data_IF_378023582236
#
_entry.id   IF_378023582236
#
_cell.length_a   1.000
_cell.length_b   1.000
_cell.length_c   1.000
_cell.angle_alpha   90.00
_cell.angle_beta   90.00
_cell.angle_gamma   90.00
#
_symmetry.space_group_name_H-M   'P 1'
#
loop_
_entity.id
_entity.type
_entity.pdbx_description
1 polymer ?
#
# COMPACT_ATOMS: atom_id res chain seq x y z
N UNK A 1 -2.74 3.07 -11.24
CA UNK A 1 -3.31 4.61 -11.53
C UNK A 1 -4.06 5.25 -10.91
N UNK A 2 -3.34 6.29 -10.56
CA UNK A 2 -3.69 7.42 -9.08
C UNK A 2 -4.14 8.33 -10.59
N UNK A 3 -5.22 8.66 -9.93
CA UNK A 3 -6.33 9.69 -10.24
C UNK A 3 -5.88 10.87 -9.38
N UNK A 4 -5.43 12.84 -9.85
CA UNK A 4 -5.45 13.09 -8.99
C UNK A 4 -6.70 13.86 -8.60
N UNK A 5 -6.59 14.14 -7.10
CA UNK A 5 -7.89 14.68 -6.35
C UNK A 5 -8.32 15.97 -6.84
N UNK A 6 -9.56 16.05 -7.52
CA UNK A 6 -10.21 17.18 -7.81
C UNK A 6 -9.90 18.54 -6.75
N UNK A 7 -9.49 19.89 -7.79
CA UNK A 7 -9.55 21.29 -7.14
C UNK A 7 -10.68 21.32 -6.71
N UNK A 8 -10.59 22.74 -5.60
CA UNK A 8 -11.72 22.97 -4.65
C UNK A 8 -12.86 23.99 -5.63
N UNK A 9 -12.41 24.14 -6.86
CA UNK A 9 -13.47 24.99 -7.56
C UNK A 9 -14.07 23.39 -7.85
N UNK A 10 -13.54 22.19 -8.43
CA UNK A 10 -14.50 21.29 -8.97
C UNK A 10 -15.18 20.61 -8.18
N UNK A 11 -15.17 20.66 -6.79
CA UNK A 11 -15.57 20.49 -5.86
C UNK A 11 -17.11 20.73 -5.04
N UNK A 12 -16.53 22.31 -5.37
CA UNK A 12 -17.31 23.61 -5.65
C UNK A 12 -18.52 23.76 -6.73
N UNK A 13 -18.12 23.61 -7.76
CA UNK A 13 -19.24 23.05 -8.74
C UNK A 13 -20.16 21.86 -8.70
N UNK A 14 -19.78 20.87 -7.73
CA UNK A 14 -20.80 20.18 -7.45
C UNK A 14 -21.37 20.56 -5.47
N UNK A 15 -20.93 21.71 -5.38
CA UNK A 15 -21.91 21.83 -4.18
C UNK A 15 -20.72 21.51 -2.61
N UNK A 16 -19.52 20.72 -3.20
CA UNK A 16 -19.03 20.20 -2.19
C UNK A 16 -17.45 20.98 -1.47
N UNK A 17 -17.72 21.00 -0.63
CA UNK A 17 -16.35 21.52 0.56
C UNK A 17 -15.33 20.56 0.41
N UNK A 18 -14.21 20.31 0.42
CA UNK A 18 -12.48 19.41 1.21
C UNK A 18 -13.41 18.73 2.32
N UNK A 19 -13.64 19.74 3.77
CA UNK A 19 -14.05 19.23 4.78
C UNK A 19 -15.22 18.34 4.69
N UNK A 20 -15.87 17.89 3.27
CA UNK A 20 -16.92 17.01 3.72
C UNK A 20 -16.27 15.72 3.40
N UNK A 21 -14.97 15.47 2.95
CA UNK A 21 -14.17 14.07 2.88
C UNK A 21 -12.92 14.71 3.53
N UNK A 22 -12.82 15.72 4.41
CA UNK A 22 -11.26 15.66 5.06
C UNK A 22 -10.79 15.12 5.76
N UNK A 23 -11.94 14.20 6.62
CA UNK A 23 -12.07 12.81 7.60
C UNK A 23 -11.77 11.76 6.31
N UNK A 24 -10.60 11.43 5.61
CA UNK A 24 -10.15 10.08 4.95
C UNK A 24 -9.39 9.37 5.55
N UNK A 25 -11.06 8.42 6.54
CA UNK A 25 -10.47 7.58 6.79
C UNK A 25 -11.12 6.55 5.86
N UNK A 26 -9.82 5.57 5.72
CA UNK A 26 -9.98 4.64 4.96
C UNK A 26 -10.18 3.36 5.56
N UNK A 27 -11.65 2.75 5.23
CA UNK A 27 -12.47 1.63 6.02
C UNK A 27 -11.61 0.39 5.32
N UNK A 28 -11.34 -0.79 6.36
CA UNK A 28 -11.03 -1.83 5.90
C UNK A 28 -12.08 -2.82 5.73
N UNK A 29 -12.36 -3.21 4.71
CA UNK A 29 -13.69 -4.36 4.79
C UNK A 29 -13.20 -5.32 5.34
N UNK A 30 -13.80 -6.16 6.26
CA UNK A 30 -13.82 -7.74 6.95
C UNK A 30 -13.09 -8.55 7.12
N UNK A 31 -13.35 -9.19 6.04
CA UNK A 31 -12.72 -10.05 4.99
C UNK A 31 -10.53 -9.34 4.73
N UNK A 32 -10.74 -8.36 4.47
CA UNK A 32 -9.35 -7.72 4.62
C UNK A 32 -8.51 -7.17 5.70
N UNK A 33 -9.49 -7.93 6.42
CA UNK A 33 -8.79 -6.65 8.00
C UNK A 33 -7.34 -7.83 8.71
N UNK A 34 -7.21 -9.21 8.13
CA UNK A 34 -6.41 -10.50 8.43
C UNK A 34 -5.17 -9.92 7.80
N UNK A 35 -5.52 -9.63 6.44
CA UNK A 35 -4.58 -8.95 5.73
C UNK A 35 -4.09 -8.08 5.77
N UNK A 36 -4.58 -7.23 6.68
CA UNK A 36 -4.45 -5.64 6.94
C UNK A 36 -3.26 -5.50 8.36
N UNK A 37 -3.76 -6.31 9.00
CA UNK A 37 -3.05 -6.43 10.19
C UNK A 37 -1.78 -7.11 9.96
N UNK A 38 -1.63 -8.54 9.23
CA UNK A 38 -0.17 -8.76 8.73
C UNK A 38 0.59 -7.72 8.18
N UNK A 39 0.37 -7.45 7.33
CA UNK A 39 0.77 -5.95 6.46
C UNK A 39 1.56 -4.81 7.37
N UNK A 40 0.69 -4.72 8.71
CA UNK A 40 1.15 -3.05 8.92
C UNK A 40 2.20 -3.78 10.00
N UNK A 41 2.37 -5.04 10.41
CA UNK A 41 3.56 -5.12 10.77
C UNK A 41 4.83 -5.47 10.22
N UNK A 42 4.64 -5.27 9.21
CA UNK A 42 5.89 -6.07 7.94
C UNK A 42 6.05 -4.76 7.07
N UNK A 43 5.32 -3.93 6.95
CA UNK A 43 5.20 -2.74 5.70
C UNK A 43 6.29 -2.45 5.31
N UNK A 44 7.43 -2.10 6.36
CA UNK A 44 8.36 -1.26 6.87
C UNK A 44 9.90 -2.03 6.19
N UNK A 45 9.52 -3.61 5.99
CA UNK A 45 10.59 -4.30 6.16
C UNK A 45 10.49 -4.98 4.76
N UNK A 46 11.34 -3.74 3.85
CA UNK A 46 11.86 -3.55 2.48
C UNK A 46 13.00 -4.23 2.29
N UNK A 47 13.88 -5.16 1.36
CA UNK A 47 15.13 -5.12 0.57
C UNK A 47 15.31 -4.07 -0.38
N UNK A 48 16.40 -3.14 0.02
CA UNK A 48 16.31 -2.13 -1.00
C UNK A 48 17.73 -2.04 -1.61
N UNK A 49 17.73 -1.87 -2.97
CA UNK A 49 19.34 -1.80 -3.44
C UNK A 49 19.60 -0.75 -3.98
N UNK A 50 20.33 -0.22 -5.24
CA UNK A 50 21.15 1.01 -5.53
C UNK A 50 19.70 1.89 -6.23
N UNK A 51 18.60 1.58 -6.58
CA UNK A 51 17.90 1.97 -6.87
C UNK A 51 16.52 2.33 -6.26
N UNK A 52 16.18 1.67 -4.77
CA UNK A 52 15.43 1.86 -4.14
C UNK A 52 14.83 0.31 -3.89
N UNK A 53 13.68 0.15 -3.18
CA UNK A 53 13.29 -1.05 -2.62
C UNK A 53 12.65 -1.53 -4.10
N UNK A 54 13.10 -3.03 -3.61
CA UNK A 54 13.10 -4.35 -4.55
C UNK A 54 12.26 -5.47 -4.38
N UNK A 55 11.85 -5.81 -2.88
CA UNK A 55 11.33 -6.74 -2.95
C UNK A 55 10.76 -6.36 -1.06
N UNK A 56 9.72 -6.82 -0.32
CA UNK A 56 9.30 -7.21 0.77
C UNK A 56 10.63 -8.48 1.35
N UNK A 57 10.75 -8.21 2.54
CA UNK A 57 11.45 -9.48 3.15
C UNK A 57 10.84 -10.61 3.24
N UNK A 58 10.71 -11.71 2.80
CA UNK A 58 9.62 -12.37 3.16
C UNK A 58 10.37 -13.64 4.38
N UNK A 59 11.45 -13.17 4.78
CA UNK A 59 11.94 -13.87 5.81
C UNK A 59 10.83 -13.46 7.21
N UNK A 60 10.35 -12.23 6.83
CA UNK A 60 9.93 -11.65 8.21
C UNK A 60 8.05 -12.13 8.02
N UNK A 61 7.73 -12.09 6.56
CA UNK A 61 6.94 -12.47 6.25
C UNK A 61 6.22 -13.79 6.48
N UNK A 62 7.23 -15.10 6.52
CA UNK A 62 7.14 -16.21 6.77
C UNK A 62 6.96 -16.47 8.48
N UNK A 63 8.29 -15.69 8.91
CA UNK A 63 7.52 -15.81 10.50
C UNK A 63 6.73 -15.57 11.20
N UNK A 64 6.28 -14.22 10.29
CA UNK A 64 4.57 -13.41 11.13
C UNK A 64 3.34 -14.62 10.84
N UNK A 65 3.62 -15.36 9.48
CA UNK A 65 2.87 -16.26 9.08
C UNK A 65 3.09 -17.36 9.50
N UNK A 66 3.73 -18.28 9.98
CA UNK A 66 4.00 -19.39 10.80
C UNK A 66 3.51 -18.74 12.33
N UNK A 67 3.84 -17.59 12.84
CA UNK A 67 3.42 -17.44 14.40
C UNK A 67 1.92 -17.42 14.49
N UNK A 68 1.18 -17.39 13.28
CA UNK A 68 -0.24 -16.94 13.34
C UNK A 68 -1.30 -18.15 13.73
N UNK A 69 -0.52 -19.05 13.45
CA UNK A 69 -1.42 -20.81 13.46
C UNK A 69 -2.34 -20.82 12.70
N UNK A 70 -2.45 -20.31 11.14
CA UNK A 70 -3.49 -20.80 10.28
C UNK A 70 -3.24 -21.90 9.92
N UNK A 71 -4.33 -22.51 8.82
CA UNK A 71 -4.67 -23.65 8.54
C UNK A 71 -3.84 -22.88 6.87
N UNK A 72 -3.13 -24.78 6.27
CA UNK A 72 -2.91 -24.21 5.01
C UNK A 72 -3.30 -23.17 4.18
N UNK A 73 -4.39 -23.23 3.53
CA UNK A 73 -5.56 -22.58 3.05
C UNK A 73 -5.81 -20.99 3.63
N UNK A 74 -5.60 -20.59 4.59
CA UNK A 74 -5.45 -19.20 5.07
C UNK A 74 -4.25 -18.90 4.99
N UNK A 75 -3.18 -19.94 4.86
CA UNK A 75 -1.75 -19.20 4.96
C UNK A 75 -1.48 -19.16 3.75
N UNK A 76 -2.13 -19.61 2.88
CA UNK A 76 -1.47 -19.78 0.87
C UNK A 76 -2.35 -18.42 0.70
N UNK A 77 -3.86 -18.23 1.10
CA UNK A 77 -4.61 -16.88 0.98
C UNK A 77 -3.87 -15.42 1.38
N UNK A 78 -3.16 -15.82 2.84
CA UNK A 78 -2.78 -14.17 3.48
C UNK A 78 -1.16 -13.98 2.55
N UNK A 79 -0.59 -15.35 2.40
CA UNK A 79 0.61 -14.79 1.50
C UNK A 79 0.47 -14.12 -0.36
N UNK A 80 -0.25 -14.69 -0.32
CA UNK A 80 -0.73 -13.71 -2.36
C UNK A 80 -1.63 -13.02 -1.61
N UNK A 81 -2.38 -12.75 -0.60
CA UNK A 81 -2.85 -11.21 -0.64
C UNK A 81 -1.25 -10.35 -0.57
N UNK A 82 -0.66 -10.35 0.50
CA UNK A 82 0.42 -9.67 1.02
C UNK A 82 1.52 -9.52 -0.84
N UNK A 83 1.76 -10.67 -1.70
CA UNK A 83 2.16 -10.20 -2.39
C UNK A 83 1.78 -8.89 -4.03
N UNK A 84 0.54 -9.37 -3.42
CA UNK A 84 -0.76 -7.84 -4.24
C UNK A 84 -0.36 -6.61 -3.56
N UNK A 85 -0.14 -6.54 -2.55
CA UNK A 85 0.14 -5.09 -2.33
C UNK A 85 1.68 -4.74 -2.35
N UNK A 86 2.87 -6.16 -2.01
CA UNK A 86 3.96 -5.71 -2.92
C UNK A 86 4.11 -5.58 -3.85
N UNK A 87 3.76 -5.78 -4.80
CA UNK A 87 3.57 -5.31 -6.53
C UNK A 87 2.76 -3.96 -6.46
N UNK A 88 1.93 -3.70 -6.05
CA UNK A 88 1.36 -1.88 -5.96
C UNK A 88 2.28 -0.81 -5.12
N UNK A 89 2.90 -1.47 -3.99
CA UNK A 89 3.71 -0.79 -3.51
C UNK A 89 5.20 -0.68 -4.44
N UNK A 90 5.61 -1.43 -4.68
CA UNK A 90 6.82 -1.48 -5.73
C UNK A 90 6.20 -0.50 -7.36
N UNK A 91 5.02 -0.77 -7.49
CA UNK A 91 4.79 0.48 -8.76
C UNK A 91 4.49 1.88 -8.07
N UNK A 92 4.17 2.14 -7.23
CA UNK A 92 4.01 3.31 -6.14
C UNK A 92 5.79 3.81 -6.57
N UNK A 93 6.49 2.74 -5.63
CA UNK A 93 7.66 3.52 -5.30
C UNK A 93 8.17 4.29 -6.41
N UNK A 94 8.20 2.98 -7.29
CA UNK A 94 9.24 3.49 -9.28
C UNK A 94 7.99 4.97 -9.60
N UNK A 95 7.14 5.03 -9.74
CA UNK A 95 6.34 6.28 -10.12
C UNK A 95 6.86 7.34 -9.29
N UNK A 96 6.51 7.39 -7.99
CA UNK A 96 7.43 8.48 -6.95
C UNK A 96 9.26 8.83 -7.02
N UNK A 97 9.61 7.65 -7.72
CA UNK A 97 11.01 7.94 -7.89
C UNK A 97 11.38 8.59 -9.40
N UNK A 98 10.31 8.59 -10.08
CA UNK A 98 10.58 8.80 -11.93
C UNK A 98 10.20 10.40 -11.39
N UNK A 99 9.17 10.80 -10.56
CA UNK A 99 8.49 11.91 -10.20
C UNK A 99 9.59 12.63 -9.97
N UNK A 100 10.28 12.33 -8.34
CA UNK A 100 11.45 12.88 -7.96
C UNK A 100 12.45 13.19 -8.70
N UNK A 101 12.73 12.56 -10.21
CA UNK A 101 14.05 12.88 -11.11
C UNK A 101 13.52 14.04 -12.09
N UNK A 102 12.23 14.08 -11.78
CA UNK A 102 11.60 15.12 -13.37
C UNK A 102 11.69 16.82 -12.25
N UNK A 103 11.36 16.48 -11.09
CA UNK A 103 11.70 17.82 -10.62
C UNK A 103 12.34 18.09 -10.06
N UNK A 104 13.66 17.34 -10.24
CA UNK A 104 15.04 18.07 -9.95
C UNK A 104 15.86 18.21 -11.29
N UNK A 105 15.20 17.97 -12.38
CA UNK A 105 15.85 17.84 -13.30
C UNK A 105 15.58 19.55 -13.94
N UNK A 106 14.42 20.44 -13.88
CA UNK A 106 13.87 21.51 -14.14
C UNK A 106 14.31 22.65 -13.22
#
# INVERSE_FOLDING_TARGET
MYEPEASDAELAAWGLQRSDYADKTTEVWPENWPTYALWSRICNQWRVGMAGAIALDYGVLFHELDRAGLDAEEYDERFRDIQVIESEALTIFAERAEHAKGSRGS
#
